data_IF_847929370647
#
_entry.id   IF_847929370647
#
_cell.length_a   1.000
_cell.length_b   1.000
_cell.length_c   1.000
_cell.angle_alpha   90.00
_cell.angle_beta   90.00
_cell.angle_gamma   90.00
#
_symmetry.space_group_name_H-M   'P 1'
#
loop_
_entity.id
_entity.type
_entity.pdbx_description
1 polymer ?
#
# COMPACT_ATOMS: atom_id res chain seq x y z
N UNK A 1 8.46 -13.61 9.83
CA UNK A 1 9.02 -13.01 11.43
C UNK A 1 7.44 -12.87 11.92
N UNK A 2 6.54 -11.75 10.77
CA UNK A 2 5.21 -11.56 11.33
C UNK A 2 3.83 -12.17 10.26
N UNK A 3 2.41 -11.86 11.02
CA UNK A 3 1.59 -12.27 9.82
C UNK A 3 0.48 -10.87 9.71
N UNK A 4 -0.20 -10.57 9.19
CA UNK A 4 -1.36 -9.81 8.82
C UNK A 4 -2.40 -10.39 8.22
N UNK A 5 -3.57 -10.02 8.32
CA UNK A 5 -4.89 -10.50 8.02
C UNK A 5 -5.79 -9.38 7.16
N UNK A 6 -6.71 -10.09 6.65
CA UNK A 6 -7.54 -8.81 5.76
C UNK A 6 -8.06 -7.99 6.87
N UNK A 7 -7.85 -6.45 6.38
CA UNK A 7 -8.87 -5.44 6.96
C UNK A 7 -10.07 -4.67 5.85
N UNK A 8 -11.22 -5.18 6.17
CA UNK A 8 -12.51 -4.39 5.42
C UNK A 8 -12.86 -3.59 5.97
N UNK A 9 -13.33 -2.36 5.18
CA UNK A 9 -14.64 -1.07 6.08
C UNK A 9 -15.75 -1.90 6.28
N UNK A 10 -15.91 -1.39 7.47
CA UNK A 10 -17.67 -1.73 7.96
C UNK A 10 -18.28 -0.64 7.52
N UNK A 11 -18.09 0.71 7.28
CA UNK A 11 -19.28 1.51 7.23
C UNK A 11 -18.80 2.24 5.40
N UNK A 12 -19.31 1.00 4.84
CA UNK A 12 -18.98 0.98 3.41
C UNK A 12 -20.03 2.23 2.47
N UNK A 13 -20.98 2.35 2.63
CA UNK A 13 -22.11 3.18 1.91
C UNK A 13 -22.44 4.31 2.98
N UNK A 14 -21.46 4.76 3.89
CA UNK A 14 -22.02 6.08 5.10
C UNK A 14 -21.76 7.38 4.16
N UNK A 15 -20.37 7.31 3.18
CA UNK A 15 -20.45 8.67 2.37
C UNK A 15 -20.05 8.21 0.62
N UNK A 16 -19.85 9.43 -0.10
CA UNK A 16 -19.02 8.97 -0.90
C UNK A 16 -17.44 8.63 -1.10
N UNK A 17 -17.12 9.40 0.18
CA UNK A 17 -15.79 9.12 0.78
C UNK A 17 -15.75 7.71 0.61
N UNK A 18 -16.21 7.20 1.81
CA UNK A 18 -16.49 5.60 2.65
C UNK A 18 -16.52 5.01 1.18
N UNK A 19 -17.35 5.29 -0.04
CA UNK A 19 -17.30 4.21 -1.23
C UNK A 19 -16.26 3.84 -1.83
N UNK A 20 -15.58 4.90 -2.34
CA UNK A 20 -13.97 5.50 -3.58
C UNK A 20 -13.08 4.60 -2.25
N UNK A 21 -13.24 4.25 -1.10
CA UNK A 21 -12.03 3.58 -0.26
C UNK A 21 -12.42 1.94 -0.42
N UNK A 22 -13.25 1.58 -0.65
CA UNK A 22 -13.76 0.43 -0.20
C UNK A 22 -13.00 -0.74 -1.74
N UNK A 23 -12.91 -0.37 -2.42
CA UNK A 23 -12.01 -1.25 -3.47
C UNK A 23 -10.70 -1.29 -3.16
N UNK A 24 -10.04 0.14 -2.88
CA UNK A 24 -9.00 0.08 -2.90
C UNK A 24 -8.16 -0.03 -1.67
N UNK A 25 -9.01 -0.98 -0.74
CA UNK A 25 -8.52 -1.27 0.73
C UNK A 25 -8.65 -3.18 0.29
N UNK A 26 -9.25 -3.63 -0.64
CA UNK A 26 -9.34 -4.87 -1.40
C UNK A 26 -8.50 -4.90 -2.07
N UNK A 27 -7.95 -3.90 -2.92
CA UNK A 27 -6.76 -4.06 -3.65
C UNK A 27 -5.39 -4.08 -2.51
N UNK A 28 -5.17 -3.08 -1.51
CA UNK A 28 -3.89 -3.23 -0.85
C UNK A 28 -4.31 -3.73 0.40
N UNK A 29 -5.19 -4.51 1.16
CA UNK A 29 -5.26 -5.20 1.91
C UNK A 29 -5.62 -7.20 1.46
N UNK A 30 -6.14 -7.50 0.63
CA UNK A 30 -6.15 -8.76 0.02
C UNK A 30 -5.23 -8.81 -1.17
N UNK A 31 -5.55 -8.13 -2.55
CA UNK A 31 -4.79 -8.81 -3.45
C UNK A 31 -3.16 -8.47 -3.55
N UNK A 32 -2.95 -7.63 -3.40
CA UNK A 32 -1.32 -6.94 -2.81
C UNK A 32 -0.82 -7.96 -1.73
N UNK A 33 -1.51 -8.04 -1.16
CA UNK A 33 -0.81 -8.57 0.16
C UNK A 33 -0.59 -10.49 -0.11
N UNK A 34 -1.65 -10.96 -0.89
CA UNK A 34 -1.74 -12.23 -1.04
C UNK A 34 -0.99 -12.30 -2.28
N UNK A 35 -0.71 -11.60 -3.35
CA UNK A 35 0.47 -11.69 -4.43
C UNK A 35 2.18 -11.47 -3.31
N UNK A 36 2.49 -10.45 -2.65
CA UNK A 36 3.42 -10.55 -1.76
C UNK A 36 3.84 -12.10 -0.78
N UNK A 37 2.64 -12.06 -0.57
CA UNK A 37 2.84 -13.52 0.00
C UNK A 37 3.27 -14.93 -0.51
N UNK A 38 2.91 -15.06 -1.71
CA UNK A 38 2.95 -15.70 -2.12
C UNK A 38 4.51 -15.89 -2.96
N UNK A 39 4.82 -14.93 -3.76
CA UNK A 39 6.46 -14.79 -4.69
C UNK A 39 7.35 -14.31 -3.77
N UNK A 40 6.95 -13.80 -2.53
CA UNK A 40 8.38 -13.56 -1.88
C UNK A 40 7.93 -13.55 -0.11
N UNK A 41 7.51 -12.46 0.10
CA UNK A 41 6.93 -12.13 1.70
C UNK A 41 6.55 -10.68 1.53
N UNK A 42 5.39 -10.47 2.53
CA UNK A 42 5.01 -9.02 2.62
C UNK A 42 5.65 -8.13 3.38
N UNK A 43 5.89 -7.02 2.47
CA UNK A 43 6.72 -5.69 2.62
C UNK A 43 5.95 -4.98 4.08
N UNK A 44 5.53 -4.97 3.61
CA UNK A 44 4.38 -4.00 4.40
C UNK A 44 3.40 -4.47 5.97
N UNK A 45 3.37 -4.84 7.26
CA UNK A 45 2.65 -5.11 7.89
C UNK A 45 1.86 -4.31 8.67
N UNK A 46 0.39 -3.94 8.47
CA UNK A 46 -0.47 -2.59 8.42
C UNK A 46 -0.57 -2.64 10.13
N UNK A 47 -0.59 -1.83 10.62
CA UNK A 47 0.06 -1.51 12.43
C UNK A 47 -1.84 -1.65 13.01
N UNK A 48 -2.74 -1.66 11.97
CA UNK A 48 -4.39 -2.08 12.26
C UNK A 48 -4.35 -3.70 12.69
N UNK A 49 -3.55 -4.31 12.02
CA UNK A 49 -3.87 -5.93 12.00
C UNK A 49 -3.09 -6.99 11.33
N UNK A 50 -2.14 -6.88 12.75
CA UNK A 50 -0.72 -7.43 12.45
C UNK A 50 -0.32 -8.25 13.54
N UNK A 51 0.49 -9.47 13.87
CA UNK A 51 1.21 -9.87 14.71
C UNK A 51 2.58 -10.07 14.43
N UNK A 52 3.43 -9.99 15.58
CA UNK A 52 4.64 -9.99 15.41
C UNK A 52 5.46 -11.34 15.86
N UNK A 53 6.61 -12.16 15.86
CA UNK A 53 6.86 -12.72 16.34
C UNK A 53 7.75 -12.35 17.57
N UNK A 54 8.11 -12.44 18.56
CA UNK A 54 9.25 -12.12 19.49
C UNK A 54 10.24 -12.90 19.50
N UNK A 55 10.50 -14.35 19.41
CA UNK A 55 11.78 -15.18 18.74
C UNK A 55 11.11 -15.82 18.20
N UNK A 56 11.59 -16.56 17.57
CA UNK A 56 11.58 -18.06 16.77
C UNK A 56 12.97 -18.91 16.77
N UNK A 57 12.86 -19.94 16.83
CA UNK A 57 13.65 -21.39 16.23
C UNK A 57 14.64 -20.99 15.52
N UNK A 58 16.19 -21.04 15.38
CA UNK A 58 16.87 -21.49 14.52
C UNK A 58 17.25 -22.67 13.45
N UNK A 59 16.84 -23.44 14.03
CA UNK A 59 16.59 -24.50 13.36
C UNK A 59 15.89 -25.82 13.91
N UNK A 60 15.49 -27.02 14.03
CA UNK A 60 15.49 -28.18 14.43
C UNK A 60 15.57 -28.51 15.89
N UNK A 61 16.66 -27.26 15.92
CA UNK A 61 17.69 -27.49 17.83
C UNK A 61 16.75 -26.43 18.25
N UNK A 62 16.97 -26.77 19.68
CA UNK A 62 16.37 -25.24 20.54
C UNK A 62 16.97 -24.14 21.17
N UNK A 63 17.58 -23.62 20.10
CA UNK A 63 17.99 -22.34 20.22
C UNK A 63 17.20 -21.27 19.58
N UNK A 64 16.67 -20.12 20.09
CA UNK A 64 16.09 -19.63 20.05
C UNK A 64 16.68 -17.91 19.71
N UNK A 65 16.21 -17.46 18.31
CA UNK A 65 16.86 -16.21 17.92
C UNK A 65 15.27 -15.21 18.09
N UNK A 66 15.77 -13.93 19.35
CA UNK A 66 15.15 -12.86 19.10
C UNK A 66 14.98 -12.12 17.94
N UNK A 67 13.57 -11.78 17.39
CA UNK A 67 13.16 -11.48 16.28
C UNK A 67 12.43 -9.98 16.72
N UNK A 68 11.75 -9.62 17.32
CA UNK A 68 11.10 -8.14 17.54
C UNK A 68 12.15 -7.57 18.78
N UNK A 69 12.46 -8.82 19.38
CA UNK A 69 13.14 -7.77 20.96
C UNK A 69 14.37 -7.71 20.64
N UNK A 70 15.01 -8.21 19.45
CA UNK A 70 16.38 -8.11 18.79
C UNK A 70 16.72 -6.37 19.56
N UNK A 71 18.58 -6.45 19.97
CA UNK A 71 18.58 -5.39 20.53
C UNK A 71 18.71 -3.82 19.69
N UNK A 72 19.34 -4.51 17.87
CA UNK A 72 19.72 -3.73 17.41
C UNK A 72 18.36 -3.03 17.30
N UNK A 73 17.11 -4.00 16.78
CA UNK A 73 15.64 -3.80 16.10
C UNK A 73 14.95 -2.47 17.25
N UNK A 74 15.08 -2.71 18.34
CA UNK A 74 14.11 -2.05 19.52
C UNK A 74 15.20 -0.96 19.50
N UNK A 75 16.59 -0.80 19.49
CA UNK A 75 17.06 0.66 19.52
C UNK A 75 17.01 1.52 18.36
N UNK A 76 16.81 0.91 16.98
CA UNK A 76 16.56 1.85 16.07
C UNK A 76 15.02 2.36 16.01
N UNK A 77 13.78 1.63 16.16
CA UNK A 77 12.58 1.88 16.23
C UNK A 77 12.37 2.64 17.43
N UNK A 78 13.00 2.77 18.33
CA UNK A 78 12.67 3.64 19.43
C UNK A 78 13.16 5.39 19.68
N UNK A 79 13.99 5.50 18.37
CA UNK A 79 15.11 6.93 18.35
C UNK A 79 13.76 7.74 18.92
N UNK A 80 13.86 8.60 20.01
CA UNK A 80 12.85 9.63 20.43
C UNK A 80 13.50 11.37 19.73
N UNK A 81 15.09 11.18 19.58
CA UNK A 81 15.54 12.09 18.77
C UNK A 81 15.70 12.24 16.95
N UNK A 82 14.86 12.70 16.17
CA UNK A 82 14.84 12.41 14.75
C UNK A 82 14.73 13.74 14.16
N UNK A 83 16.52 14.25 13.65
CA UNK A 83 16.69 15.34 12.60
C UNK A 83 16.32 15.58 11.41
N UNK A 84 16.82 14.48 10.55
CA UNK A 84 16.27 14.35 9.22
C UNK A 84 14.77 14.56 8.82
N UNK A 85 14.27 14.91 7.77
CA UNK A 85 12.87 14.98 7.63
C UNK A 85 12.38 13.55 6.98
N UNK A 86 13.45 12.74 6.28
CA UNK A 86 13.59 11.46 6.01
C UNK A 86 13.46 10.49 6.90
N UNK A 87 13.91 10.94 8.44
CA UNK A 87 13.91 9.96 9.75
C UNK A 87 12.87 10.35 10.24
N UNK A 88 12.30 11.61 10.05
CA UNK A 88 10.77 11.83 10.70
C UNK A 88 9.40 11.24 9.88
N UNK A 89 9.46 11.20 8.47
CA UNK A 89 8.83 9.86 7.66
C UNK A 89 8.62 9.16 8.14
N UNK A 90 9.14 8.40 8.65
CA UNK A 90 9.64 7.07 8.71
C UNK A 90 9.56 6.55 10.33
N UNK A 91 9.84 7.30 11.03
CA UNK A 91 9.26 6.83 12.34
C UNK A 91 7.81 7.59 12.80
N UNK A 92 7.62 8.55 12.69
CA UNK A 92 6.69 9.61 12.85
C UNK A 92 4.96 9.38 12.34
N UNK A 93 5.05 9.07 10.77
CA UNK A 93 4.36 8.79 10.02
C UNK A 93 3.80 7.57 9.67
N UNK A 94 4.90 6.38 9.58
CA UNK A 94 4.95 5.29 8.90
C UNK A 94 5.16 4.16 10.01
N UNK A 95 5.46 4.60 11.50
CA UNK A 95 5.75 3.43 12.38
C UNK A 95 5.88 2.28 11.75
N UNK A 96 4.79 1.78 11.07
CA UNK A 96 4.07 0.26 11.26
C UNK A 96 5.17 -0.46 10.14
N UNK A 97 5.48 0.34 9.05
CA UNK A 97 6.18 0.57 7.54
C UNK A 97 7.50 0.13 7.67
N UNK A 98 8.24 0.97 8.95
CA UNK A 98 9.10 1.25 9.57
C UNK A 98 9.75 -0.13 9.92
N UNK A 99 8.85 -0.58 11.00
CA UNK A 99 9.02 -1.72 11.80
C UNK A 99 9.25 -2.97 10.91
N UNK A 100 8.49 -2.72 9.69
CA UNK A 100 8.75 -3.92 8.96
C UNK A 100 9.77 -3.83 8.02
N UNK A 101 9.83 -2.91 7.46
CA UNK A 101 11.41 -2.72 6.98
C UNK A 101 12.65 -2.89 7.71
N UNK A 102 12.82 -2.76 8.90
CA UNK A 102 13.96 -2.99 9.66
C UNK A 102 13.88 -4.66 9.81
N UNK A 103 12.99 -5.02 9.82
CA UNK A 103 12.46 -6.24 10.07
C UNK A 103 13.10 -7.42 9.24
N UNK A 104 12.58 -6.73 7.63
CA UNK A 104 13.26 -7.89 6.41
C UNK A 104 14.82 -6.88 6.47
N UNK A 105 15.25 -5.58 6.69
CA UNK A 105 16.42 -5.79 6.31
C UNK A 105 17.29 -6.49 7.18
N UNK A 106 17.14 -6.66 8.79
CA UNK A 106 17.56 -7.42 9.75
C UNK A 106 17.82 -8.88 9.13
N UNK A 107 16.54 -9.58 8.95
CA UNK A 107 16.61 -10.84 8.38
C UNK A 107 16.07 -11.40 7.23
N UNK A 108 16.88 -10.53 6.29
CA UNK A 108 15.89 -10.79 4.34
C UNK A 108 15.84 -11.95 4.13
N UNK A 109 16.58 -13.17 4.65
CA UNK A 109 15.83 -14.50 4.86
C UNK A 109 14.42 -15.43 5.25
N UNK A 110 14.26 -14.40 5.86
CA UNK A 110 12.93 -14.51 7.24
C UNK A 110 12.05 -13.86 6.10
N UNK A 111 11.10 -14.36 5.98
CA UNK A 111 9.36 -13.52 5.45
C UNK A 111 8.00 -13.26 6.76
N UNK A 112 7.54 -12.52 5.79
CA UNK A 112 5.84 -11.88 6.89
C UNK A 112 5.25 -12.38 5.84
N UNK A 113 4.39 -12.96 6.07
CA UNK A 113 2.99 -13.70 5.21
C UNK A 113 1.90 -13.08 5.49
N UNK A 114 1.14 -13.41 5.12
CA UNK A 114 -0.81 -12.72 5.09
C UNK A 114 -1.54 -14.15 5.44
N UNK A 115 -2.71 -13.94 6.00
CA UNK A 115 -3.15 -14.67 6.37
C UNK A 115 -4.93 -14.45 5.60
N UNK A 116 -5.48 -14.50 4.51
CA UNK A 116 -6.88 -14.52 4.30
C UNK A 116 -7.58 -14.60 5.27
N UNK A 117 -7.91 -15.68 5.80
CA UNK A 117 -8.76 -16.13 6.96
C UNK A 117 -9.19 -15.48 8.00
N UNK A 118 -7.67 -15.16 8.04
CA UNK A 118 -7.72 -13.84 9.56
C UNK A 118 -8.44 -12.51 8.86
N UNK A 119 -9.88 -11.83 9.38
CA UNK A 119 -10.60 -10.62 9.30
C UNK A 119 -10.66 -9.85 9.80
N UNK A 120 -10.33 -8.39 9.91
CA UNK A 120 -11.16 -7.50 10.50
C UNK A 120 -12.07 -6.77 9.92
N UNK A 121 -12.46 -5.57 10.86
CA UNK A 121 -13.38 -4.33 9.88
C UNK A 121 -13.37 -3.27 10.88
N UNK A 122 -13.18 -2.31 9.88
CA UNK A 122 -12.04 -1.04 10.49
C UNK A 122 -13.46 0.27 10.15
N UNK A 123 -13.42 1.09 11.02
CA UNK A 123 -14.45 2.48 9.98
C UNK A 123 -12.98 3.57 9.58
N UNK A 124 -13.40 3.71 8.19
CA UNK A 124 -12.82 4.08 7.42
C UNK A 124 -13.47 5.99 7.40
N UNK A 125 -12.45 7.17 6.89
CA UNK A 125 -12.78 8.33 6.95
C UNK A 125 -14.06 8.74 5.99
N UNK A 126 -14.79 9.28 6.59
CA UNK A 126 -16.12 9.57 5.88
C UNK A 126 -16.14 10.83 5.68
N UNK A 127 -15.45 11.63 5.95
CA UNK A 127 -15.16 12.85 5.40
C UNK A 127 -13.77 12.87 4.37
N UNK A 128 -14.03 14.22 3.46
CA UNK A 128 -12.59 14.27 2.85
C UNK A 128 -11.39 14.63 2.90
N UNK A 129 -11.47 15.77 4.36
CA UNK A 129 -10.70 16.42 4.49
C UNK A 129 -9.55 15.39 5.81
N UNK A 130 -10.32 14.42 6.00
CA UNK A 130 -10.05 13.54 7.47
C UNK A 130 -9.32 12.34 6.54
N UNK A 131 -9.61 11.61 5.08
CA UNK A 131 -9.44 11.21 4.15
C UNK A 131 -8.04 12.04 3.81
N UNK A 132 -8.11 12.83 3.22
CA UNK A 132 -6.72 13.70 2.80
C UNK A 132 -5.73 14.20 3.82
N UNK A 133 -5.90 14.26 4.86
CA UNK A 133 -4.67 14.23 6.32
C UNK A 133 -4.35 12.20 6.44
N UNK A 134 -5.42 11.51 6.24
CA UNK A 134 -4.66 10.41 6.55
C UNK A 134 -3.84 9.93 5.12
N UNK A 135 -4.45 9.77 3.88
CA UNK A 135 -3.13 9.32 2.79
C UNK A 135 -1.82 10.79 2.43
N UNK A 136 -2.40 11.76 2.91
CA UNK A 136 -0.89 12.45 3.41
C UNK A 136 0.13 11.74 3.84
N UNK A 137 -0.28 11.40 5.43
CA UNK A 137 0.61 10.21 5.99
C UNK A 137 1.03 9.22 5.14
N UNK A 138 0.01 8.65 4.92
CA UNK A 138 0.29 7.65 4.67
C UNK A 138 1.19 7.09 2.96
N UNK A 139 1.35 8.01 1.93
CA UNK A 139 1.70 8.45 0.70
C UNK A 139 3.30 8.62 1.22
N UNK A 140 3.53 9.52 1.75
CA UNK A 140 4.79 10.15 2.38
C UNK A 140 5.54 9.06 3.22
N UNK A 141 4.75 8.77 3.94
CA UNK A 141 5.55 7.33 4.79
C UNK A 141 5.70 6.25 3.63
N UNK A 142 5.25 6.22 2.70
CA UNK A 142 5.33 4.99 1.68
C UNK A 142 6.46 5.06 1.02
N UNK A 143 6.73 6.28 0.52
CA UNK A 143 7.99 6.75 -0.07
C UNK A 143 9.12 6.17 0.07
N UNK A 144 9.51 6.88 1.71
CA UNK A 144 10.32 7.11 2.58
C UNK A 144 10.62 5.52 2.88
N UNK A 145 9.80 4.58 3.52
CA UNK A 145 10.04 3.16 3.66
C UNK A 145 10.45 2.43 2.03
N UNK A 146 10.07 2.62 1.46
CA UNK A 146 10.03 1.84 -0.33
C UNK A 146 11.70 2.42 -0.48
N UNK A 147 12.23 4.10 -0.20
CA UNK A 147 13.42 4.01 -0.49
C UNK A 147 15.00 3.30 0.34
N UNK A 148 14.29 3.02 1.65
CA UNK A 148 14.64 1.97 2.47
C UNK A 148 14.97 0.37 2.38
N UNK A 149 13.50 0.20 1.57
CA UNK A 149 13.24 -1.06 1.38
C UNK A 149 14.18 -1.40 0.12
N UNK A 150 14.55 -0.63 -0.84
CA UNK A 150 15.06 -0.86 -2.39
C UNK A 150 16.60 -1.24 -2.01
N UNK A 151 16.90 -0.47 -1.01
CA UNK A 151 18.65 -0.52 -0.90
C UNK A 151 18.77 -2.23 0.54
N UNK A 152 17.83 -2.62 0.43
CA UNK A 152 18.26 -3.85 1.31
C UNK A 152 18.28 -4.77 0.04
N UNK A 153 19.46 -5.63 0.66
CA UNK A 153 19.80 -6.35 -0.56
C UNK A 153 19.19 -7.97 -0.28
N UNK A 154 19.48 -8.86 -0.86
CA UNK A 154 19.09 -10.10 -0.95
C UNK A 154 17.16 -10.62 -0.13
N UNK A 155 16.31 -9.88 -0.23
CA UNK A 155 14.90 -9.74 0.30
C UNK A 155 14.79 -11.09 -1.01
N UNK A 156 13.74 -11.56 0.57
CA UNK A 156 13.26 -13.19 -0.28
C UNK A 156 12.35 -12.91 -1.22
N UNK A 157 12.61 -13.58 -2.35
CA UNK A 157 11.51 -13.39 -3.81
C UNK A 157 12.09 -14.48 -5.14
N UNK A 158 11.53 -14.99 -5.89
CA UNK A 158 11.72 -15.75 -7.35
C UNK A 158 12.38 -15.01 -8.27
N UNK A 159 13.45 -14.78 -8.94
CA UNK A 159 13.96 -14.72 -10.12
C UNK A 159 13.42 -12.92 -10.61
N UNK A 160 12.56 -13.63 -11.94
CA UNK A 160 11.63 -12.51 -12.28
C UNK A 160 10.85 -11.47 -11.08
N UNK A 161 10.30 -12.45 -10.34
CA UNK A 161 9.17 -11.62 -8.98
C UNK A 161 10.46 -11.36 -7.63
N UNK A 162 11.86 -10.83 -7.52
CA UNK A 162 12.33 -10.18 -6.84
C UNK A 162 11.47 -9.73 -6.62
N UNK A 163 11.39 -9.62 -4.83
CA UNK A 163 10.66 -8.31 -4.22
C UNK A 163 11.48 -7.22 -3.95
N UNK A 164 13.01 -7.03 -4.73
CA UNK A 164 13.49 -5.84 -4.53
C UNK A 164 13.16 -5.09 -6.21
N UNK A 165 12.90 -6.25 -7.27
CA UNK A 165 12.31 -5.29 -8.03
C UNK A 165 10.72 -4.85 -8.09
N UNK A 166 9.78 -5.22 -7.24
CA UNK A 166 8.32 -5.30 -6.92
C UNK A 166 8.64 -3.97 -6.23
N UNK A 167 9.24 -4.03 -4.99
CA UNK A 167 9.28 -2.94 -4.23
C UNK A 167 10.03 -1.22 -4.74
N UNK A 168 10.91 -1.37 -6.33
CA UNK A 168 11.61 -0.93 -6.99
C UNK A 168 10.48 -0.35 -7.80
N UNK A 169 9.50 -1.00 -8.77
CA UNK A 169 8.19 -0.70 -9.52
C UNK A 169 7.24 0.21 -8.57
N UNK A 170 6.53 -0.20 -7.16
CA UNK A 170 6.18 0.62 -6.35
C UNK A 170 6.43 1.85 -6.03
N UNK A 171 7.67 1.93 -5.83
CA UNK A 171 7.79 3.17 -5.60
C UNK A 171 8.02 4.25 -6.99
N UNK A 172 8.84 3.76 -8.21
CA UNK A 172 8.38 4.11 -9.24
C UNK A 172 7.19 4.59 -9.29
N UNK A 173 5.94 3.47 -9.28
CA UNK A 173 4.48 4.08 -9.50
C UNK A 173 4.03 4.71 -8.79
N UNK A 174 5.06 5.35 -7.31
CA UNK A 174 3.75 6.12 -6.53
C UNK A 174 3.94 7.53 -7.26
N UNK A 175 5.40 7.51 -7.27
CA UNK A 175 5.97 8.55 -7.79
C UNK A 175 5.36 9.34 -8.75
N UNK A 176 5.80 8.80 -10.01
CA UNK A 176 4.79 8.98 -11.14
C UNK A 176 3.36 9.11 -11.33
N UNK A 177 2.87 8.55 -10.63
CA UNK A 177 1.28 8.83 -10.59
C UNK A 177 0.73 9.86 -11.16
N UNK A 178 1.13 10.81 -10.29
CA UNK A 178 0.50 12.13 -11.00
C UNK A 178 0.34 12.73 -12.24
N UNK A 179 1.66 11.91 -12.74
CA UNK A 179 1.98 12.44 -14.37
C UNK A 179 1.30 11.52 -14.81
N UNK A 180 0.99 10.41 -14.82
CA UNK A 180 0.58 9.28 -15.57
C UNK A 180 -0.71 9.58 -16.01
N UNK A 181 -1.46 9.73 -14.80
CA UNK A 181 -3.43 10.24 -14.66
C UNK A 181 -3.35 11.54 -15.70
N UNK A 182 -2.71 12.41 -15.39
CA UNK A 182 -2.35 13.53 -16.29
C UNK A 182 -2.61 12.82 -18.12
N UNK A 183 -1.54 11.99 -18.66
CA UNK A 183 -1.41 11.52 -19.38
C UNK A 183 -2.10 11.01 -20.14
N UNK A 184 -2.52 9.98 -19.24
CA UNK A 184 -4.20 9.46 -19.57
C UNK A 184 -5.19 9.83 -19.84
N UNK A 185 -5.23 11.11 -19.21
CA UNK A 185 -6.70 11.94 -19.16
C UNK A 185 -6.69 12.76 -20.66
N UNK A 186 -5.33 12.69 -21.13
CA UNK A 186 -5.07 14.08 -22.53
C UNK A 186 -5.30 12.94 -23.52
N UNK A 187 -4.72 11.46 -23.10
CA UNK A 187 -4.93 10.59 -24.06
C UNK A 187 -6.15 10.60 -24.76
N UNK A 188 -7.28 10.37 -23.53
CA UNK A 188 -9.09 9.99 -23.45
C UNK A 188 -9.31 10.81 -24.81
N UNK A 189 -9.40 12.87 -24.22
CA UNK A 189 -9.93 13.51 -24.28
C UNK A 189 -8.73 14.06 -26.08
N UNK A 190 -7.99 13.53 -26.54
CA UNK A 190 -7.02 13.39 -27.89
C UNK A 190 -8.19 12.36 -28.43
N UNK A 191 -8.19 11.61 -27.93
CA UNK A 191 -8.87 10.18 -28.85
C UNK A 191 -10.54 10.63 -29.17
N UNK A 192 -11.43 11.65 -28.35
CA UNK A 192 -12.36 11.64 -28.39
C UNK A 192 -12.40 13.02 -29.08
N UNK A 193 -11.57 13.52 -29.24
CA UNK A 193 -11.65 15.19 -30.44
C UNK A 193 -11.23 14.66 -31.53
N UNK A 194 -10.13 13.81 -31.75
CA UNK A 194 -10.01 12.74 -33.17
C UNK A 194 -9.83 11.56 -32.75
N UNK A 195 -11.09 11.12 -33.30
CA UNK A 195 -10.98 9.65 -32.87
C UNK A 195 -10.22 8.68 -34.02
N UNK A 196 -9.76 7.88 -33.48
CA UNK A 196 -9.04 6.68 -34.08
C UNK A 196 -9.37 6.17 -35.80
N UNK A 197 -8.73 6.36 -36.37
CA UNK A 197 -9.16 5.85 -37.51
C UNK A 197 -8.42 4.59 -38.24
N UNK A 198 -7.46 4.31 -37.47
CA UNK A 198 -6.52 2.86 -37.64
C UNK A 198 -6.43 2.45 -36.55
N UNK A 199 -6.35 1.05 -36.67
CA UNK A 199 -5.83 -0.05 -35.62
C UNK A 199 -4.43 0.88 -34.77
N UNK A 200 -3.88 1.08 -35.51
CA UNK A 200 -2.52 1.69 -34.81
C UNK A 200 -2.68 2.35 -34.13
N UNK A 201 -3.25 3.36 -34.49
CA UNK A 201 -4.11 4.52 -33.43
C UNK A 201 -4.54 3.96 -32.37
N UNK A 202 -5.37 3.07 -32.81
CA UNK A 202 -6.18 2.42 -31.45
C UNK A 202 -5.44 1.61 -30.53
N UNK A 203 -4.34 1.82 -30.79
CA UNK A 203 -3.33 0.56 -29.70
C UNK A 203 -3.35 1.44 -28.42
N UNK A 204 -2.98 2.16 -28.01
CA UNK A 204 -3.03 2.81 -26.95
C UNK A 204 -4.33 2.92 -25.74
N UNK A 205 -5.47 3.54 -26.64
CA UNK A 205 -6.81 2.97 -25.96
C UNK A 205 -7.10 1.72 -26.05
N UNK A 206 -6.59 0.56 -26.48
CA UNK A 206 -6.60 -0.57 -26.02
C UNK A 206 -5.98 -1.91 -24.89
N UNK A 207 -4.82 -1.11 -25.17
CA UNK A 207 -3.85 -0.97 -23.74
C UNK A 207 -4.33 -0.54 -22.89
N UNK A 208 -4.64 0.60 -22.92
CA UNK A 208 -5.86 1.41 -21.29
C UNK A 208 -6.69 0.39 -20.95
N UNK A 209 -7.96 0.36 -21.87
CA UNK A 209 -8.60 -0.63 -21.91
C UNK A 209 -8.70 -1.96 -20.84
N UNK A 210 -7.69 -2.66 -21.50
CA UNK A 210 -7.11 -3.68 -20.99
C UNK A 210 -6.21 -3.83 -19.58
N UNK A 211 -6.08 -2.95 -19.13
CA UNK A 211 -4.98 -2.40 -17.98
C UNK A 211 -6.17 -2.03 -17.34
N UNK A 212 -6.87 -1.18 -17.48
CA UNK A 212 -8.26 -0.93 -16.05
C UNK A 212 -9.02 -1.75 -16.32
N UNK A 213 -9.11 -2.74 -16.99
CA UNK A 213 -10.20 -3.73 -17.32
C UNK A 213 -9.35 -5.40 -16.37
N UNK A 214 -8.57 -6.06 -16.76
CA UNK A 214 -7.37 -6.58 -16.56
C UNK A 214 -8.20 -7.03 -14.69
N UNK A 215 -8.03 -5.90 -13.72
CA UNK A 215 -8.09 -6.66 -12.52
C UNK A 215 -10.03 -6.92 -12.42
N UNK A 216 -10.79 -6.27 -13.31
CA UNK A 216 -12.03 -7.20 -13.12
C UNK A 216 -12.43 -8.59 -13.54
N UNK A 217 -11.23 -9.02 -14.50
CA UNK A 217 -11.30 -10.35 -14.37
C UNK A 217 -10.28 -11.28 -13.45
N UNK A 218 -9.78 -10.68 -12.71
CA UNK A 218 -8.85 -11.41 -11.56
C UNK A 218 -9.77 -11.30 -10.37
N UNK A 219 -10.28 -10.37 -10.28
CA UNK A 219 -11.50 -10.46 -9.04
C UNK A 219 -12.51 -11.75 -9.40
N UNK A 220 -13.05 -12.06 -10.86
CA UNK A 220 -13.88 -12.64 -11.23
C UNK A 220 -13.49 -14.17 -10.92
N UNK A 221 -12.32 -14.32 -11.28
CA UNK A 221 -11.47 -15.48 -11.04
C UNK A 221 -11.03 -16.03 -9.80
N UNK A 222 -10.46 -15.27 -8.70
CA UNK A 222 -10.07 -15.13 -7.59
C UNK A 222 -11.58 -15.31 -6.50
N UNK A 223 -12.25 -14.12 -6.55
CA UNK A 223 -13.04 -13.98 -5.37
C UNK A 223 -14.59 -14.47 -5.66
N UNK A 224 -14.41 -14.84 -7.05
CA UNK A 224 -16.22 -14.96 -7.79
C UNK A 224 -16.95 -14.50 -7.28
N UNK A 225 -16.90 -13.26 -6.61
CA UNK A 225 -17.91 -12.10 -6.56
C UNK A 225 -17.80 -10.85 -7.09
N UNK A 226 -19.18 -10.46 -7.87
CA UNK A 226 -19.38 -9.58 -8.68
C UNK A 226 -19.51 -8.16 -8.15
N UNK A 227 -20.18 -8.39 -6.49
CA UNK A 227 -20.03 -6.38 -6.22
C UNK A 227 -19.15 -6.40 -5.43
N UNK A 228 -17.46 -6.77 -6.14
CA UNK A 228 -15.91 -6.11 -6.02
C UNK A 228 -15.85 -5.17 -7.54
N UNK A 229 -16.34 -6.09 -8.31
CA UNK A 229 -15.90 -5.45 -10.03
C UNK A 229 -17.62 -4.02 -9.74
N UNK A 230 -18.58 -3.51 -9.62
CA UNK A 230 -18.64 -2.47 -9.14
C UNK A 230 -18.66 -1.89 -8.19
N UNK A 231 -17.11 -2.17 -6.96
CA UNK A 231 -16.82 -1.09 -6.27
C UNK A 231 -15.38 -0.68 -7.00
N UNK A 232 -15.15 -1.24 -7.82
CA UNK A 232 -14.20 -1.02 -9.25
C UNK A 232 -14.92 -0.17 -10.17
N UNK A 233 -15.81 -0.32 -10.42
CA UNK A 233 -16.22 0.84 -11.37
C UNK A 233 -16.32 2.17 -10.88
N UNK A 234 -16.87 2.18 -9.34
CA UNK A 234 -16.95 3.24 -8.43
C UNK A 234 -15.53 3.81 -8.03
N UNK A 235 -14.01 3.24 -7.83
CA UNK A 235 -13.28 3.15 -7.81
C UNK A 235 -12.14 3.90 -9.04
N UNK A 236 -12.83 3.56 -10.26
CA UNK A 236 -12.44 4.12 -11.58
C UNK A 236 -12.97 5.63 -11.44
N UNK A 237 -13.63 5.56 -11.27
CA UNK A 237 -14.33 7.21 -11.40
C UNK A 237 -13.52 8.10 -10.65
N UNK A 238 -12.93 7.66 -9.63
CA UNK A 238 -12.43 8.34 -8.35
C UNK A 238 -10.93 8.57 -8.58
N UNK A 239 -10.69 7.82 -9.89
CA UNK A 239 -8.51 8.05 -10.08
C UNK A 239 -8.00 8.82 -10.00
N UNK A 240 -8.69 10.37 -10.55
CA UNK A 240 -8.16 11.51 -10.44
C UNK A 240 -8.11 12.04 -8.82
N UNK A 241 -8.86 11.45 -7.83
CA UNK A 241 -8.71 11.99 -6.77
C UNK A 241 -7.59 10.70 -6.07
N UNK A 242 -7.43 9.60 -6.35
CA UNK A 242 -6.38 8.89 -5.77
C UNK A 242 -5.03 9.15 -6.44
N UNK A 243 -4.81 9.05 -7.83
CA UNK A 243 -3.95 9.59 -8.25
C UNK A 243 -3.12 10.56 -8.85
N UNK A 244 -4.00 11.52 -8.68
CA UNK A 244 -3.77 13.23 -8.48
C UNK A 244 -3.48 13.99 -7.54
N UNK A 245 -4.84 14.19 -7.08
CA UNK A 245 -5.48 15.19 -5.97
C UNK A 245 -4.39 14.27 -4.50
N UNK A 246 -4.67 13.23 -4.05
CA UNK A 246 -3.81 12.90 -2.56
C UNK A 246 -2.88 13.02 -2.88
N UNK A 247 -2.21 12.30 -4.13
CA UNK A 247 -0.54 12.27 -4.17
C UNK A 247 0.15 13.72 -3.72
N UNK A 248 -0.48 14.59 -5.21
CA UNK A 248 0.05 16.26 -5.10
C UNK A 248 -0.25 16.73 -4.16
N UNK A 249 -1.32 16.68 -3.45
CA UNK A 249 -1.66 17.06 -1.97
C UNK A 249 -0.53 16.56 -1.24
N UNK A 250 -0.08 15.19 -0.91
CA UNK A 250 0.62 14.80 0.06
C UNK A 250 2.27 15.27 -0.25
N UNK A 251 2.80 15.27 -1.56
CA UNK A 251 3.97 15.67 -1.79
C UNK A 251 4.46 17.30 -1.90
N UNK A 252 2.92 17.94 -1.65
CA UNK A 252 2.95 19.18 -1.12
C UNK A 252 3.77 19.80 0.07
N UNK A 253 2.50 18.56 0.65
CA UNK A 253 3.02 18.57 2.42
C UNK A 253 3.99 17.54 3.32
N UNK A 254 5.01 17.02 2.40
CA UNK A 254 5.74 15.81 3.08
C UNK A 254 6.67 16.86 3.94
N UNK A 255 6.40 17.83 4.76
CA UNK A 255 7.05 18.23 5.72
C UNK A 255 6.09 18.49 7.26
N UNK A 256 5.08 18.27 6.83
CA UNK A 256 3.80 18.16 7.59
C UNK A 256 3.38 17.00 8.47
N UNK A 257 4.19 16.76 9.72
CA UNK A 257 4.59 15.59 10.60
C UNK A 257 3.17 15.41 11.68
N UNK A 258 2.35 16.25 11.48
CA UNK A 258 1.02 16.73 12.53
C UNK A 258 -0.25 15.06 12.15
N UNK A 259 -0.87 14.70 12.88
CA UNK A 259 -1.44 13.22 12.89
C UNK A 259 -2.90 13.64 12.65
N UNK A 260 -2.99 14.95 12.26
CA UNK A 260 -4.83 15.57 12.03
C UNK A 260 -5.70 15.23 13.57
N UNK A 261 -6.98 15.22 12.58
CA UNK A 261 -8.13 14.83 13.46
C UNK A 261 -8.43 13.37 13.21
N UNK A 262 -7.63 12.55 12.98
CA UNK A 262 -8.00 11.32 13.01
C UNK A 262 -8.10 10.63 14.45
N UNK A 263 -7.94 11.34 15.27
CA UNK A 263 -8.47 10.61 16.70
C UNK A 263 -9.34 11.48 17.62
N UNK A 264 -10.90 11.72 17.15
CA UNK A 264 -11.70 11.96 17.88
C UNK A 264 -12.25 10.64 18.38
N UNK A 265 -11.47 10.40 19.93
CA UNK A 265 -12.18 9.63 20.91
C UNK A 265 -13.78 10.87 21.35
N UNK A 266 -14.99 10.37 20.71
CA UNK A 266 -16.40 10.60 21.60
C UNK A 266 -15.83 10.43 22.91
N UNK A 267 -15.94 10.74 23.84
CA UNK A 267 -16.22 10.75 25.25
C UNK A 267 -17.43 9.91 25.75
N UNK A 268 -17.18 8.73 26.01
CA UNK A 268 -18.20 7.71 26.91
C UNK A 268 -19.02 8.65 27.75
#
# INVERSE_FOLDING_TARGET
MGVCGETRIANKRQSWVTMIQVYEYFISHHLVKAFESVFGGVTCLPGCFSMYRIKARKDAETDWVPILVKPEIVREYSQSEVSTLHQKNLLLLGEDRFLSTILLRTFPRRKNIFLPQARCRTVAPDTFSVLLSQRRRWINSTVHNLMELVRVRNLCGTFCFSMQFVVFMDLVGTVVLPVAICLTGALIVNSIITPPTSFQEAIPLMLLAAVLGLPAVLILITTRKVIYVAWMLVYLLALPIWNFVLPVYSFWHFDDFSWGETRYVHPL
#
